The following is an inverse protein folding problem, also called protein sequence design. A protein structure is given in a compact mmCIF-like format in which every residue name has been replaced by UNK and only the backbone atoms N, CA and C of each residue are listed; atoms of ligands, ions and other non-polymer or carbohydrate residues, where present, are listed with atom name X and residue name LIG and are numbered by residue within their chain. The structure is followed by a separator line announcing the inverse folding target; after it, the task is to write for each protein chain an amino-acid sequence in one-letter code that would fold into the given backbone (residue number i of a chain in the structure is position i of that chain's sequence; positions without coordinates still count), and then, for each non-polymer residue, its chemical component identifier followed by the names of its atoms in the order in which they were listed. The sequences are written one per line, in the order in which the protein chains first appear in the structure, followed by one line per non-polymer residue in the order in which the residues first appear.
data_IF_978840988533
#
_entry.id   IF_978840988533
#
_cell.length_a   1.000
_cell.length_b   1.000
_cell.length_c   1.000
_cell.angle_alpha   90.00
_cell.angle_beta   90.00
_cell.angle_gamma   90.00
#
_symmetry.space_group_name_H-M   'P 1'
#
loop_
_entity.id
_entity.type
_entity.pdbx_description
1 polymer ?
#
# COMPACT_ATOMS: atom_id res chain seq x y z
N UNK A 1 -3.45 1.20 -19.70
CA UNK A 1 -4.03 1.82 -20.02
C UNK A 1 -4.52 2.64 -18.85
N UNK A 2 -3.83 4.34 -18.88
CA UNK A 2 -4.33 4.76 -17.64
C UNK A 2 -4.96 6.28 -17.88
N UNK A 3 -6.15 6.71 -17.63
CA UNK A 3 -5.49 8.03 -18.38
C UNK A 3 -5.22 9.13 -16.73
N UNK A 4 -4.48 10.12 -17.40
CA UNK A 4 -3.99 11.20 -16.04
C UNK A 4 -4.13 11.84 -15.10
N UNK A 5 -5.80 11.45 -15.32
CA UNK A 5 -6.90 12.46 -14.86
C UNK A 5 -7.74 11.56 -13.70
N UNK A 6 -7.92 10.11 -13.47
CA UNK A 6 -7.65 9.65 -12.37
C UNK A 6 -7.54 9.61 -11.33
N UNK A 7 -8.29 9.44 -10.58
CA UNK A 7 -8.38 9.77 -8.72
C UNK A 7 -6.71 8.72 -9.00
N UNK A 8 -6.92 7.52 -9.10
CA UNK A 8 -5.64 6.67 -8.58
C UNK A 8 -4.32 6.89 -9.35
N UNK A 9 -4.38 7.45 -10.67
CA UNK A 9 -3.41 7.76 -11.43
C UNK A 9 -2.58 8.91 -10.92
N UNK A 10 -3.89 10.09 -10.47
CA UNK A 10 -3.06 11.24 -10.11
C UNK A 10 -2.40 11.31 -8.64
N UNK A 11 -3.02 10.10 -7.92
CA UNK A 11 -2.21 9.76 -6.54
C UNK A 11 -1.14 8.96 -6.57
N UNK A 12 -0.77 8.13 -7.78
CA UNK A 12 0.18 7.67 -7.81
C UNK A 12 1.61 8.71 -8.18
N UNK A 13 1.02 9.54 -9.73
CA UNK A 13 2.22 10.63 -9.73
C UNK A 13 2.29 11.26 -8.56
N UNK A 14 1.72 11.94 -7.72
CA UNK A 14 2.06 12.45 -6.67
C UNK A 14 2.72 12.06 -5.60
N UNK A 15 2.76 10.72 -5.48
CA UNK A 15 3.26 9.37 -4.64
C UNK A 15 4.85 9.15 -5.26
N UNK A 16 5.13 9.54 -6.52
CA UNK A 16 6.47 9.26 -7.25
C UNK A 16 6.49 7.27 -7.53
N UNK A 17 5.41 7.11 -7.28
CA UNK A 17 4.65 5.50 -7.52
C UNK A 17 5.40 4.77 -6.38
N UNK A 18 5.98 5.78 -5.26
CA UNK A 18 6.44 4.74 -3.76
C UNK A 18 5.08 4.28 -3.24
N UNK A 19 5.06 3.24 -2.92
CA UNK A 19 3.78 2.19 -2.14
C UNK A 19 3.57 2.73 -1.13
N UNK A 20 4.39 3.04 -0.01
CA UNK A 20 3.92 3.08 1.39
C UNK A 20 3.19 4.82 1.24
N UNK A 21 3.65 5.64 0.87
CA UNK A 21 3.41 7.05 0.35
C UNK A 21 1.65 6.83 -0.38
N UNK A 22 1.36 6.19 -1.75
CA UNK A 22 0.34 6.34 -2.04
C UNK A 22 -0.73 5.61 -1.00
N UNK A 23 -0.32 4.59 -0.46
CA UNK A 23 -1.28 3.87 0.85
C UNK A 23 -1.65 4.65 1.98
N UNK A 24 -0.66 5.14 2.72
CA UNK A 24 -0.44 6.26 3.72
C UNK A 24 -1.80 7.54 3.36
N UNK A 25 -1.14 7.86 2.05
CA UNK A 25 -1.88 9.32 1.61
C UNK A 25 -3.42 9.03 1.20
N UNK A 26 -3.53 7.52 0.58
CA UNK A 26 -5.48 7.16 0.72
C UNK A 26 -5.86 6.63 1.61
N UNK A 27 -5.25 5.88 2.73
CA UNK A 27 -5.78 6.13 3.95
C UNK A 27 -6.23 7.02 4.73
N UNK A 28 -5.12 8.12 4.70
CA UNK A 28 -5.45 9.82 5.60
C UNK A 28 -6.78 10.48 5.29
N UNK A 29 -7.09 10.63 3.92
CA UNK A 29 -7.61 10.88 2.75
C UNK A 29 -9.17 10.17 3.45
N UNK A 30 -9.37 8.88 3.07
CA UNK A 30 -10.28 8.31 3.52
C UNK A 30 -10.65 8.15 5.16
N UNK A 31 -9.98 8.46 5.91
CA UNK A 31 -10.47 8.81 7.48
C UNK A 31 -10.77 10.19 7.92
N UNK A 32 -9.92 10.92 7.13
CA UNK A 32 -10.29 13.07 7.41
C UNK A 32 -11.71 13.13 6.20
N UNK A 33 -12.39 11.98 5.93
CA UNK A 33 -14.32 11.99 5.17
C UNK A 33 -14.75 11.42 6.12
N UNK A 34 -14.09 10.56 7.77
CA UNK A 34 -14.86 9.76 8.51
C UNK A 34 -15.14 8.75 8.36
N UNK A 35 -14.19 7.77 7.22
CA UNK A 35 -14.47 6.14 7.18
C UNK A 35 -13.69 5.75 7.88
N UNK A 36 -14.20 4.41 8.56
CA UNK A 36 -13.14 3.44 9.19
C UNK A 36 -12.09 3.04 8.29
N UNK A 37 -11.27 2.47 8.61
CA UNK A 37 -10.01 1.70 7.68
C UNK A 37 -9.61 1.00 8.36
N UNK A 38 -10.01 -0.04 9.41
CA UNK A 38 -9.26 -1.42 9.85
C UNK A 38 -8.86 -2.75 9.15
N UNK A 39 -10.17 -2.41 7.98
CA UNK A 39 -10.02 -3.60 6.80
C UNK A 39 -10.03 -3.36 5.35
N UNK A 40 -8.73 -3.51 5.02
CA UNK A 40 -8.46 -2.91 3.40
C UNK A 40 -7.95 -4.30 2.68
N UNK A 41 -8.72 -3.93 1.62
CA UNK A 41 -8.82 -4.35 0.15
C UNK A 41 -7.64 -3.98 -1.08
N UNK A 42 -6.57 -4.13 -1.40
CA UNK A 42 -5.55 -3.50 -2.20
C UNK A 42 -6.06 -3.79 -3.48
N UNK A 43 -6.00 -3.09 -4.58
CA UNK A 43 -5.75 -2.75 -5.75
C UNK A 43 -4.71 -2.61 -6.51
N UNK A 44 -4.15 -3.12 -7.15
CA UNK A 44 -2.36 -2.87 -7.69
C UNK A 44 -2.75 -2.60 -9.56
N UNK A 45 -3.07 -1.56 -9.94
CA UNK A 45 -3.02 -1.08 -11.37
C UNK A 45 -2.00 -0.69 -12.05
N UNK A 46 -2.03 -1.70 -13.15
CA UNK A 46 -0.91 -1.51 -13.92
C UNK A 46 -0.79 -2.06 -15.72
N UNK A 47 -1.71 -2.74 -15.74
CA UNK A 47 -1.57 -3.77 -16.66
C UNK A 47 -0.10 -4.21 -17.40
N UNK A 48 0.75 -4.41 -16.60
CA UNK A 48 2.01 -4.77 -16.98
C UNK A 48 2.98 -5.02 -15.55
N UNK A 49 1.81 -5.65 -14.84
CA UNK A 49 2.37 -6.24 -13.47
C UNK A 49 3.69 -7.17 -13.79
N UNK A 50 3.10 -8.25 -14.04
CA UNK A 50 3.99 -9.32 -14.59
C UNK A 50 4.67 -9.52 -15.46
N UNK A 51 5.22 -8.33 -15.93
CA UNK A 51 6.28 -8.13 -17.01
C UNK A 51 7.61 -7.40 -16.00
N UNK A 52 6.91 -6.63 -14.90
CA UNK A 52 8.19 -6.04 -13.42
C UNK A 52 9.06 -7.14 -13.28
N UNK A 53 10.33 -6.94 -12.97
CA UNK A 53 11.21 -8.25 -12.35
C UNK A 53 10.38 -8.25 -11.14
N UNK A 54 11.12 -10.18 -10.88
CA UNK A 54 10.14 -10.51 -9.17
C UNK A 54 10.83 -9.77 -8.52
N UNK A 55 11.49 -9.33 -7.97
CA UNK A 55 12.68 -8.05 -7.04
C UNK A 55 11.92 -7.20 -6.65
N UNK A 56 11.27 -6.66 -7.41
CA UNK A 56 10.40 -5.07 -7.45
C UNK A 56 9.29 -5.72 -7.17
N UNK A 57 8.29 -7.05 -7.90
CA UNK A 57 6.90 -6.98 -7.42
C UNK A 57 6.72 -7.58 -5.97
N UNK A 58 7.92 -8.89 -5.38
CA UNK A 58 8.05 -8.91 -3.98
C UNK A 58 8.21 -8.08 -3.13
N UNK A 59 9.14 -6.77 -3.66
CA UNK A 59 9.64 -5.26 -2.98
C UNK A 59 7.86 -4.72 -2.78
N UNK A 60 7.24 -4.73 -3.88
CA UNK A 60 6.04 -3.95 -3.52
C UNK A 60 5.19 -4.53 -2.80
N UNK A 61 4.99 -6.34 -3.10
CA UNK A 61 4.35 -6.64 -1.63
C UNK A 61 4.26 -6.11 -0.41
N UNK A 62 5.75 -6.91 -0.22
CA UNK A 62 6.01 -6.39 0.96
C UNK A 62 5.45 -4.85 1.82
N UNK A 63 5.87 -4.09 0.82
CA UNK A 63 5.52 -2.61 1.20
C UNK A 63 4.31 -2.33 1.33
N UNK A 64 3.49 -3.17 0.85
CA UNK A 64 2.09 -3.31 1.04
C UNK A 64 1.73 -3.24 2.65
N UNK A 65 2.01 -4.70 2.91
CA UNK A 65 1.99 -4.85 4.52
C UNK A 65 2.80 -4.34 5.49
N UNK A 66 3.38 -3.62 5.03
CA UNK A 66 4.52 -2.79 5.67
C UNK A 66 3.79 -1.58 5.62
N UNK A 67 3.62 -0.27 5.15
CA UNK A 67 2.64 0.09 5.49
C UNK A 67 1.42 0.07 6.11
N UNK A 68 0.68 -0.61 6.02
CA UNK A 68 -0.54 -1.08 6.95
C UNK A 68 -0.11 -1.49 8.39
N UNK A 69 0.98 -2.00 8.64
CA UNK A 69 1.74 -2.11 9.55
C UNK A 69 2.07 -1.17 10.85
N UNK A 70 2.81 -0.06 9.58
CA UNK A 70 2.98 0.91 10.05
C UNK A 70 1.95 2.56 9.99
N UNK A 71 0.54 2.48 10.14
CA UNK A 71 0.17 3.59 9.88
C UNK A 71 -0.07 4.60 10.96
N UNK A 72 -0.05 4.04 11.93
CA UNK A 72 -0.24 4.91 13.17
C UNK A 72 1.31 5.27 13.43
N UNK A 73 2.58 5.08 13.44
CA UNK A 73 3.66 5.44 12.94
C UNK A 73 4.05 6.64 13.08
N UNK A 74 3.94 8.01 13.31
CA UNK A 74 4.32 8.95 13.13
C UNK A 74 5.49 9.47 11.81
N UNK A 75 5.15 10.72 11.31
CA UNK A 75 6.18 10.82 10.13
C UNK A 75 8.12 10.79 10.38
N UNK A 76 8.08 10.29 11.80
CA UNK A 76 9.64 10.02 12.12
C UNK A 76 9.93 9.06 11.43
N UNK A 77 10.89 8.71 12.00
CA UNK A 77 12.00 7.44 11.52
C UNK A 77 10.91 5.87 11.47
N UNK A 78 9.83 5.31 10.33
CA UNK A 78 9.71 4.38 10.26
C UNK A 78 10.62 3.19 10.82
N UNK A 79 9.94 2.16 11.44
CA UNK A 79 10.83 0.82 11.71
C UNK A 79 11.35 0.30 10.04
N UNK A 80 12.65 -0.07 10.55
CA UNK A 80 12.85 -0.79 9.04
C UNK A 80 11.82 -2.15 8.72
N UNK A 81 11.81 -2.21 7.49
CA UNK A 81 11.29 -2.77 6.65
C UNK A 81 11.76 -4.78 7.14
N UNK A 82 10.73 -5.87 7.36
CA UNK A 82 11.11 -6.97 7.68
C UNK A 82 10.81 -7.63 6.35
N UNK A 83 11.28 -8.80 6.35
CA UNK A 83 10.83 -10.30 5.37
C UNK A 83 9.17 -9.68 5.04
N UNK A 84 8.90 -10.48 3.77
CA UNK A 84 7.20 -10.91 3.20
C UNK A 84 6.93 -11.44 4.68
N UNK A 85 7.47 -12.54 4.98
CA UNK A 85 6.62 -13.24 5.54
C UNK A 85 6.15 -12.59 7.10
N UNK A 86 7.33 -12.02 7.77
CA UNK A 86 6.59 -11.38 8.72
C UNK A 86 6.46 -10.06 8.33
N UNK A 87 6.81 -9.38 7.66
CA UNK A 87 5.04 -8.33 7.54
C UNK A 87 3.80 -8.94 7.41
N UNK A 88 3.76 -10.15 6.64
CA UNK A 88 2.17 -10.70 6.59
C UNK A 88 2.08 -11.23 8.00
N UNK A 89 2.67 -11.92 8.45
CA UNK A 89 2.39 -12.25 9.85
C UNK A 89 1.69 -10.64 10.94
N UNK A 90 2.74 -10.25 11.20
CA UNK A 90 2.36 -9.02 11.57
C UNK A 90 0.96 -8.55 11.12
N UNK A 91 0.54 -8.21 10.46
CA UNK A 91 -0.45 -8.34 9.67
C UNK A 91 -1.69 -8.55 10.23
N UNK A 92 -1.35 -10.29 10.33
CA UNK A 92 -2.48 -10.91 10.67
C UNK A 92 -2.93 -10.57 12.24
N UNK A 93 -2.44 -9.84 13.28
CA UNK A 93 -3.01 -9.10 14.25
C UNK A 93 -2.87 -7.83 14.29
N UNK A 94 -2.77 -6.95 12.85
CA UNK A 94 -2.30 -6.13 13.18
C UNK A 94 -3.95 -5.23 13.23
N UNK A 95 -3.89 -3.72 13.39
CA UNK A 95 -4.92 -2.90 13.50
C UNK A 95 -5.70 -2.76 12.25
N UNK A 96 -4.92 -2.41 11.36
CA UNK A 96 -5.17 -2.00 10.21
C UNK A 96 -4.59 -3.52 8.98
N UNK A 97 -5.88 -4.72 8.79
CA UNK A 97 -5.57 -5.65 7.85
C UNK A 97 -5.87 -5.74 6.79
N UNK A 98 -4.78 -5.98 5.78
CA UNK A 98 -5.02 -6.24 4.83
C UNK A 98 -5.57 -7.38 4.43
N UNK A 99 -7.15 -7.32 4.01
CA UNK A 99 -7.49 -8.53 3.71
C UNK A 99 -7.31 -9.30 2.45
N UNK A 100 -7.12 -8.65 1.10
CA UNK A 100 -7.26 -9.24 -0.19
C UNK A 100 -6.35 -8.20 -0.79
N UNK A 101 -5.64 -8.62 -1.66
CA UNK A 101 -4.69 -7.75 -2.89
C UNK A 101 -5.59 -8.21 -4.14
N UNK A 102 -5.49 -7.55 -5.21
CA UNK A 102 -6.48 -7.83 -6.78
C UNK A 102 -5.09 -7.10 -7.43
N UNK A 103 -3.98 -7.82 -8.76
CA UNK A 103 -3.45 -7.54 -9.84
C UNK A 103 -4.23 -7.30 -10.87
N UNK A 104 -4.14 -6.46 -11.32
CA UNK A 104 -4.64 -6.12 -12.52
C UNK A 104 -3.87 -5.75 -13.82
#
# INVERSE_FOLDING_TARGET
SYLSTEPGCRRALANDFDCVRQFRDRVSCLRSIGHKVDKIEVLVLGGTWSYYPVEYQEEFMRDIYFAANTLDEGDGALRDRMGMAEEQAANEDGRYKVIGVTLE
#
